data_IF_343008156207
#
_entry.id   IF_343008156207
#
_cell.length_a   1.000
_cell.length_b   1.000
_cell.length_c   1.000
_cell.angle_alpha   90.00
_cell.angle_beta   90.00
_cell.angle_gamma   90.00
#
_symmetry.space_group_name_H-M   'P 1'
#
loop_
_entity.id
_entity.type
_entity.pdbx_description
1 polymer ?
#
# COMPACT_ATOMS: atom_id res chain seq x y z
N UNK A 1 -43.87 22.55 -13.60
CA UNK A 1 -43.19 22.70 -12.39
C UNK A 1 -41.84 21.32 -12.42
N UNK A 2 -40.67 21.57 -12.77
CA UNK A 2 -39.60 20.94 -12.61
C UNK A 2 -39.30 19.91 -10.99
N UNK A 3 -39.79 18.78 -10.95
CA UNK A 3 -39.60 18.10 -9.97
C UNK A 3 -38.44 17.30 -9.75
N UNK A 4 -37.37 17.63 -10.26
CA UNK A 4 -36.58 17.17 -10.42
C UNK A 4 -35.17 17.14 -9.42
N UNK A 5 -34.72 18.34 -8.51
CA UNK A 5 -33.54 18.69 -8.49
C UNK A 5 -33.46 18.48 -7.11
N UNK A 6 -34.71 18.41 -6.04
CA UNK A 6 -34.78 18.31 -4.90
C UNK A 6 -34.54 16.67 -4.11
N UNK A 7 -35.00 16.29 -4.80
CA UNK A 7 -34.81 14.60 -5.28
C UNK A 7 -33.73 13.25 -4.58
N UNK A 8 -32.70 13.94 -4.96
CA UNK A 8 -31.50 13.43 -5.12
C UNK A 8 -30.57 13.77 -3.66
N UNK A 9 -31.25 15.12 -2.89
CA UNK A 9 -31.00 15.33 -1.81
C UNK A 9 -31.58 14.30 -0.65
N UNK A 10 -32.82 13.80 -0.69
CA UNK A 10 -33.08 13.01 0.40
C UNK A 10 -32.38 11.59 0.20
N UNK A 11 -31.41 10.77 -0.12
CA UNK A 11 -30.91 9.25 -0.32
C UNK A 11 -29.86 9.23 0.17
N UNK A 12 -29.23 10.50 0.96
CA UNK A 12 -27.80 10.78 1.80
C UNK A 12 -28.92 11.22 3.59
N UNK A 13 -29.89 10.35 3.47
CA UNK A 13 -30.49 10.66 4.79
C UNK A 13 -30.30 9.49 5.63
N UNK A 14 -29.33 9.27 6.97
CA UNK A 14 -29.30 8.82 7.88
C UNK A 14 -29.03 7.27 7.75
N UNK A 15 -28.59 6.63 8.26
CA UNK A 15 -28.56 5.09 8.47
C UNK A 15 -28.21 4.02 7.51
N UNK A 16 -28.08 4.46 5.67
CA UNK A 16 -28.02 3.41 5.22
C UNK A 16 -26.55 3.81 4.72
N UNK A 17 -26.12 2.46 5.49
CA UNK A 17 -24.36 2.74 5.28
C UNK A 17 -24.08 1.85 3.60
N UNK A 18 -24.03 2.60 2.94
CA UNK A 18 -23.59 2.75 2.04
C UNK A 18 -21.96 2.12 1.85
N UNK A 19 -22.02 1.09 1.42
CA UNK A 19 -20.80 0.78 1.43
C UNK A 19 -19.38 1.36 1.02
N UNK A 20 -19.73 2.43 1.13
CA UNK A 20 -18.49 3.53 0.73
C UNK A 20 -17.37 3.37 1.66
N UNK A 21 -16.17 3.85 0.69
CA UNK A 21 -14.93 4.00 1.11
C UNK A 21 -14.94 5.23 1.31
N UNK A 22 -14.48 5.75 2.87
CA UNK A 22 -14.02 7.01 2.99
C UNK A 22 -12.80 7.05 3.33
N UNK A 23 -12.62 8.39 2.51
CA UNK A 23 -10.97 9.02 2.65
C UNK A 23 -10.92 9.42 3.86
N UNK A 24 -9.61 8.84 4.57
CA UNK A 24 -9.44 9.35 6.21
C UNK A 24 -8.12 9.53 6.07
N UNK A 25 -6.97 9.58 5.26
CA UNK A 25 -6.28 10.52 5.61
C UNK A 25 -5.72 10.70 4.25
N UNK A 26 -4.38 11.79 4.30
CA UNK A 26 -3.70 12.11 2.79
C UNK A 26 -2.26 12.58 3.46
N UNK A 27 -1.46 11.58 2.50
CA UNK A 27 0.28 12.22 2.89
C UNK A 27 0.91 12.52 1.55
N UNK A 28 1.67 13.66 1.45
CA UNK A 28 2.16 13.98 0.18
C UNK A 28 4.12 13.86 0.80
N UNK A 29 4.44 13.20 0.26
CA UNK A 29 6.17 13.09 0.16
C UNK A 29 6.78 14.39 -0.25
N UNK A 30 7.60 15.12 0.13
CA UNK A 30 8.68 15.68 -0.27
C UNK A 30 9.99 15.60 0.53
N UNK A 31 10.73 14.37 -0.24
CA UNK A 31 12.03 13.64 0.24
C UNK A 31 11.74 13.90 1.41
N UNK A 32 10.72 12.78 1.88
CA UNK A 32 10.54 12.04 3.07
C UNK A 32 10.88 10.99 3.85
N UNK A 33 11.66 10.90 4.85
CA UNK A 33 12.64 9.23 5.26
C UNK A 33 11.23 8.30 5.05
N UNK A 34 10.00 8.66 5.52
CA UNK A 34 8.69 7.97 5.57
C UNK A 34 7.65 8.38 5.61
N UNK A 35 6.20 7.69 5.57
CA UNK A 35 4.69 7.92 5.55
C UNK A 35 4.38 7.10 6.57
N UNK A 36 3.77 7.47 7.43
CA UNK A 36 3.17 6.97 8.78
C UNK A 36 1.54 7.22 8.91
N UNK A 37 0.97 6.45 9.06
CA UNK A 37 -0.91 6.59 9.32
C UNK A 37 -0.65 5.47 10.75
N UNK A 38 -1.91 6.27 11.33
CA UNK A 38 -2.38 5.66 12.25
C UNK A 38 -3.55 4.75 11.71
N UNK A 39 -3.87 3.44 12.36
CA UNK A 39 -5.02 2.95 11.85
C UNK A 39 -6.48 3.02 12.73
N UNK A 40 -7.13 3.40 12.08
CA UNK A 40 -8.31 3.36 12.92
C UNK A 40 -9.30 2.10 12.98
N UNK A 41 -10.09 1.55 14.46
CA UNK A 41 -10.67 0.75 14.36
C UNK A 41 -11.76 0.35 14.03
N UNK A 42 -12.21 1.15 13.70
CA UNK A 42 -13.86 1.26 13.31
C UNK A 42 -13.92 0.45 11.86
N UNK A 43 -12.91 0.19 10.91
CA UNK A 43 -13.16 -0.13 9.63
C UNK A 43 -12.64 -1.43 9.64
N UNK A 44 -13.26 -2.25 8.99
CA UNK A 44 -13.12 -3.80 8.44
C UNK A 44 -11.98 -3.67 7.76
N UNK A 45 -11.67 -3.03 6.59
CA UNK A 45 -10.65 -2.55 5.63
C UNK A 45 -10.18 -1.58 5.28
N UNK A 46 -9.09 -1.41 5.69
CA UNK A 46 -8.43 -0.35 5.21
C UNK A 46 -7.55 -0.18 3.95
N UNK A 47 -7.59 0.08 2.87
CA UNK A 47 -7.05 0.75 1.49
C UNK A 47 -5.99 1.60 1.31
N UNK A 48 -4.79 1.71 0.99
CA UNK A 48 -3.90 2.82 0.75
C UNK A 48 -3.58 2.88 -0.91
N UNK A 49 -4.07 3.86 -1.36
CA UNK A 49 -3.78 3.94 -2.78
C UNK A 49 -2.29 5.00 -2.98
N UNK A 50 -1.37 4.80 -3.72
CA UNK A 50 -0.17 5.27 -4.19
C UNK A 50 -0.04 5.59 -5.48
N UNK A 51 0.24 6.74 -5.86
CA UNK A 51 -0.23 7.96 -6.53
C UNK A 51 1.81 8.81 -6.87
N UNK A 52 2.40 7.84 -8.08
CA UNK A 52 3.60 8.68 -8.40
C UNK A 52 4.32 8.39 -7.44
N UNK A 53 4.48 7.38 -6.42
CA UNK A 53 5.67 7.75 -5.14
C UNK A 53 7.11 7.27 -6.11
N UNK A 54 8.04 8.21 -6.18
CA UNK A 54 9.40 8.44 -6.75
C UNK A 54 10.61 8.31 -5.50
N UNK A 55 10.88 7.26 -5.46
CA UNK A 55 12.53 7.18 -4.51
C UNK A 55 13.71 8.47 -4.86
N UNK A 56 13.89 9.19 -3.91
CA UNK A 56 15.57 9.60 -3.93
C UNK A 56 16.53 9.11 -4.75
N UNK A 57 17.08 7.70 -4.51
CA UNK A 57 17.53 6.56 -4.86
C UNK A 57 16.81 5.68 -5.72
N UNK A 58 18.61 5.63 -7.13
CA UNK A 58 18.00 4.78 -7.99
C UNK A 58 17.58 3.16 -8.19
N UNK A 59 16.48 2.59 -8.40
CA UNK A 59 16.98 1.29 -7.99
C UNK A 59 16.09 0.80 -6.78
N UNK A 60 15.58 1.40 -5.83
CA UNK A 60 15.39 1.10 -4.77
C UNK A 60 14.23 0.08 -4.51
N UNK A 61 13.86 -0.07 -3.06
CA UNK A 61 12.52 -0.94 -2.72
C UNK A 61 11.64 -0.07 -2.25
N UNK A 62 10.55 0.08 -2.31
CA UNK A 62 9.26 0.63 -2.11
C UNK A 62 8.81 -0.19 -1.16
N UNK A 63 8.46 -0.27 0.09
CA UNK A 63 8.30 -0.74 1.30
C UNK A 63 7.49 -1.15 2.60
N UNK A 64 6.83 -1.71 3.07
CA UNK A 64 5.56 -0.80 4.65
C UNK A 64 6.15 -2.16 5.36
N UNK A 65 5.98 -1.59 6.78
CA UNK A 65 5.81 -2.40 7.94
C UNK A 65 4.47 -1.89 8.72
N UNK A 66 3.75 -2.81 9.98
CA UNK A 66 3.23 -2.28 10.74
C UNK A 66 3.72 -2.35 12.16
N UNK A 67 3.16 -2.11 12.95
CA UNK A 67 2.91 -1.54 14.40
C UNK A 67 1.91 -1.88 15.55
N UNK A 68 1.75 -2.20 16.44
CA UNK A 68 1.42 -2.42 17.51
C UNK A 68 1.34 -1.76 18.81
N UNK A 69 2.04 -0.51 18.61
CA UNK A 69 2.34 0.47 19.57
C UNK A 69 2.22 1.78 19.32
N UNK A 70 1.63 1.48 18.53
CA UNK A 70 1.33 3.29 18.26
C UNK A 70 2.02 3.72 17.18
N UNK A 71 3.02 2.88 16.39
CA UNK A 71 3.81 3.55 16.08
C UNK A 71 5.17 3.87 16.55
N UNK A 72 5.81 3.84 17.53
CA UNK A 72 6.85 4.14 18.38
C UNK A 72 7.73 2.57 17.74
N UNK A 73 7.27 1.62 17.45
CA UNK A 73 8.30 0.68 16.51
C UNK A 73 7.27 -0.38 15.43
N UNK A 74 8.08 -0.34 14.52
CA UNK A 74 7.97 -1.05 13.44
C UNK A 74 8.85 -2.70 13.15
N UNK A 75 7.89 -3.52 13.55
CA UNK A 75 8.63 -5.20 12.87
C UNK A 75 8.06 -5.88 13.38
N UNK A 76 6.45 -6.22 12.95
CA UNK A 76 5.69 -6.91 13.25
C UNK A 76 6.01 -7.97 12.20
N UNK A 77 5.99 -9.46 12.56
CA UNK A 77 6.53 -11.10 12.21
C UNK A 77 5.49 -10.69 10.49
N UNK A 78 5.78 -10.73 9.48
CA UNK A 78 4.85 -11.46 8.29
C UNK A 78 5.46 -12.12 7.54
N UNK A 79 4.35 -12.77 7.04
CA UNK A 79 4.41 -14.08 5.62
C UNK A 79 3.67 -13.40 4.61
N UNK A 80 4.64 -13.83 3.84
CA UNK A 80 4.04 -13.39 2.26
C UNK A 80 4.18 -14.16 1.30
N UNK A 81 3.63 -14.17 -0.15
CA UNK A 81 4.39 -14.62 -1.24
C UNK A 81 4.04 -12.78 -2.35
N UNK A 82 4.70 -13.41 -3.43
CA UNK A 82 5.33 -12.39 -4.26
C UNK A 82 5.12 -12.84 -5.61
N UNK A 83 4.93 -12.71 -7.05
CA UNK A 83 5.03 -12.76 -7.97
C UNK A 83 4.39 -11.38 -8.62
N UNK A 84 5.20 -11.43 -9.88
CA UNK A 84 5.66 -10.38 -11.03
C UNK A 84 5.46 -10.60 -12.40
N UNK A 85 4.44 -9.55 -12.80
CA UNK A 85 4.66 -9.90 -14.52
C UNK A 85 5.78 -8.70 -14.93
N UNK A 86 6.42 -8.60 -15.71
CA UNK A 86 7.61 -8.05 -16.27
C UNK A 86 7.60 -7.91 -18.03
N UNK A 87 7.72 -6.60 -18.24
CA UNK A 87 7.70 -6.77 -19.71
C UNK A 87 8.87 -5.56 -19.89
N UNK A 88 10.12 -5.60 -21.08
CA UNK A 88 10.81 -4.17 -21.20
C UNK A 88 9.96 -3.62 -22.24
N UNK A 89 10.93 -2.32 -22.27
CA UNK A 89 10.51 -1.31 -23.08
C UNK A 89 10.82 -1.46 -24.52
N UNK A 90 11.72 -2.46 -24.92
CA UNK A 90 12.17 -2.76 -25.75
C UNK A 90 11.67 -4.06 -26.64
N UNK A 91 10.55 -4.56 -25.68
CA UNK A 91 9.74 -5.86 -26.03
C UNK A 91 10.43 -6.97 -25.44
N UNK A 92 11.38 -6.93 -24.86
CA UNK A 92 12.18 -8.17 -24.34
C UNK A 92 11.29 -8.49 -22.99
N UNK A 93 11.97 -9.79 -22.12
CA UNK A 93 11.68 -9.91 -21.06
C UNK A 93 9.77 -10.28 -20.45
N UNK A 94 9.83 -10.20 -21.59
CA UNK A 94 7.75 -10.98 -21.36
C UNK A 94 7.92 -11.82 -20.20
N UNK A 95 7.39 -11.96 -19.23
CA UNK A 95 7.48 -13.33 -18.35
C UNK A 95 6.58 -12.86 -16.80
N UNK A 96 6.21 -14.10 -16.51
CA UNK A 96 5.83 -13.95 -15.08
C UNK A 96 6.45 -15.10 -14.37
N UNK A 97 6.87 -14.60 -13.25
CA UNK A 97 7.82 -15.03 -12.31
C UNK A 97 7.37 -15.09 -10.44
N UNK A 98 7.77 -15.86 -9.62
CA UNK A 98 7.49 -15.94 -7.76
C UNK A 98 9.04 -14.99 -7.95
N UNK A 99 9.08 -14.33 -6.81
CA UNK A 99 10.29 -13.82 -6.75
C UNK A 99 10.39 -13.46 -5.02
N UNK A 100 11.50 -13.98 -4.27
CA UNK A 100 11.76 -14.84 -3.54
C UNK A 100 12.69 -13.45 -2.57
N UNK A 101 12.94 -12.43 -3.81
CA UNK A 101 13.12 -11.20 -2.88
C UNK A 101 12.05 -10.48 -2.38
N UNK A 102 10.92 -10.53 -2.68
CA UNK A 102 9.90 -9.76 -2.53
C UNK A 102 8.93 -10.34 -1.85
N UNK A 103 9.20 -12.02 -1.12
CA UNK A 103 8.12 -12.51 -0.13
C UNK A 103 9.06 -12.44 1.18
N UNK A 104 8.14 -12.85 2.39
CA UNK A 104 8.99 -12.95 3.63
C UNK A 104 7.89 -14.27 4.18
N UNK A 105 9.46 -15.19 5.14
CA UNK A 105 8.81 -16.03 5.84
C UNK A 105 9.03 -15.92 7.27
N UNK A 106 8.06 -15.39 7.92
CA UNK A 106 8.34 -15.42 9.30
C UNK A 106 9.27 -14.34 9.64
N UNK A 107 9.05 -13.17 8.96
CA UNK A 107 10.67 -12.21 8.92
C UNK A 107 9.59 -10.67 9.79
N UNK A 108 10.56 -9.54 10.28
CA UNK A 108 10.17 -8.65 10.96
C UNK A 108 10.71 -7.82 10.36
N UNK A 109 11.43 -8.40 8.54
CA UNK A 109 11.73 -7.41 7.96
C UNK A 109 10.56 -6.03 7.11
N UNK A 110 10.50 -4.88 6.91
CA UNK A 110 9.84 -4.41 6.14
C UNK A 110 9.53 -5.24 4.51
N UNK A 111 8.22 -5.25 4.10
CA UNK A 111 7.44 -6.23 3.47
C UNK A 111 7.84 -5.49 2.06
N UNK A 112 8.18 -5.98 0.91
CA UNK A 112 8.68 -5.14 -0.39
C UNK A 112 6.87 -5.11 -0.98
N UNK A 113 6.69 -3.57 -1.45
CA UNK A 113 5.73 -3.33 -2.89
C UNK A 113 6.08 -3.75 -4.03
N UNK A 114 7.48 -2.98 -4.23
CA UNK A 114 7.82 -2.84 -5.81
C UNK A 114 9.26 -2.77 -5.82
N UNK A 115 9.79 -3.69 -6.04
CA UNK A 115 11.56 -3.74 -6.64
C UNK A 115 11.98 -3.01 -7.30
N UNK A 116 13.46 -2.88 -7.74
CA UNK A 116 14.07 -1.52 -8.54
C UNK A 116 13.08 -0.17 -9.13
N UNK A 117 12.26 0.22 -8.18
CA UNK A 117 11.66 1.56 -8.26
C UNK A 117 12.70 2.53 -8.94
N UNK A 118 12.70 2.88 -9.74
CA UNK A 118 13.51 3.75 -10.69
C UNK A 118 13.19 5.30 -10.17
N UNK A 119 14.53 6.08 -10.16
CA UNK A 119 14.39 8.11 -10.27
C UNK A 119 14.50 8.83 -10.80
N UNK A 120 14.06 8.35 -12.43
CA UNK A 120 14.22 9.53 -13.16
C UNK A 120 13.07 10.09 -13.39
N UNK A 121 12.87 11.21 -14.04
CA UNK A 121 11.70 12.15 -13.89
C UNK A 121 10.24 11.70 -14.36
N UNK A 122 9.84 10.93 -15.07
CA UNK A 122 8.91 9.94 -15.19
C UNK A 122 9.14 8.55 -14.67
N UNK A 123 9.62 8.17 -14.04
CA UNK A 123 9.40 6.66 -13.24
C UNK A 123 9.32 6.73 -11.82
N UNK A 124 8.25 5.74 -11.30
CA UNK A 124 7.25 5.83 -10.46
C UNK A 124 6.60 4.41 -9.91
N UNK A 125 6.61 4.40 -9.06
CA UNK A 125 5.28 3.30 -8.55
C UNK A 125 4.17 3.85 -8.20
N UNK A 126 2.97 2.81 -8.71
CA UNK A 126 1.40 3.65 -8.06
C UNK A 126 0.86 1.72 -8.15
N UNK A 127 -0.29 1.90 -7.22
CA UNK A 127 -1.00 0.89 -6.64
C UNK A 127 -1.65 0.75 -5.75
N UNK A 128 -2.32 -0.19 -5.14
CA UNK A 128 -3.31 -0.35 -3.71
C UNK A 128 -2.41 -1.63 -2.95
N UNK A 129 -2.94 -0.89 -1.82
CA UNK A 129 -2.36 -2.21 -0.43
C UNK A 129 -3.74 -2.19 -0.10
N UNK A 130 -4.31 -3.52 -0.16
CA UNK A 130 -5.78 -3.36 1.29
C UNK A 130 -4.86 -4.22 2.01
N UNK A 131 -5.61 -3.70 3.57
CA UNK A 131 -5.19 -4.40 4.82
C UNK A 131 -6.42 -4.69 5.38
N UNK A 132 -6.45 -6.12 5.53
CA UNK A 132 -7.67 -6.86 6.60
C UNK A 132 -8.32 -6.62 7.96
N UNK A 133 -9.19 -6.36 8.32
CA UNK A 133 -9.64 -6.44 9.83
C UNK A 133 -8.30 -6.12 10.81
N UNK A 134 -7.77 -4.95 10.36
CA UNK A 134 -5.98 -4.44 11.59
C UNK A 134 -6.49 -4.54 12.95
N UNK A 135 -7.55 -3.81 13.05
CA UNK A 135 -8.07 -3.71 14.57
C UNK A 135 -8.10 -5.53 15.71
N UNK A 136 -8.69 -6.65 14.71
CA UNK A 136 -8.64 -8.17 15.09
C UNK A 136 -8.00 -8.42 16.36
N UNK A 137 -8.20 -8.51 17.77
CA UNK A 137 -8.04 -9.34 18.48
C UNK A 137 -7.71 -10.53 18.62
N UNK A 138 -8.56 -11.33 17.39
CA UNK A 138 -8.37 -13.31 17.54
C UNK A 138 -8.01 -13.49 16.29
N UNK A 139 -7.52 -12.64 15.11
CA UNK A 139 -6.93 -13.38 13.82
C UNK A 139 -6.15 -12.66 13.62
N UNK A 140 -5.03 -13.01 12.22
CA UNK A 140 -3.85 -12.67 11.56
C UNK A 140 -4.50 -11.38 11.14
N UNK A 141 -4.05 -10.72 10.31
CA UNK A 141 -4.35 -9.50 9.18
C UNK A 141 -3.82 -9.62 7.82
N UNK A 142 -4.60 -10.66 7.34
CA UNK A 142 -4.24 -10.09 6.39
C UNK A 142 -3.91 -8.78 5.09
N UNK A 143 -3.15 -9.36 4.62
CA UNK A 143 -2.91 -7.96 3.45
C UNK A 143 -3.11 -8.48 2.08
N UNK A 144 -3.31 -7.87 1.12
CA UNK A 144 -3.07 -7.95 -0.73
C UNK A 144 -2.72 -6.81 -1.24
N UNK A 145 -2.14 -6.29 -2.09
CA UNK A 145 -1.56 -5.86 -2.95
C UNK A 145 -1.24 -6.11 -4.37
N UNK A 146 -1.52 -4.88 -5.03
CA UNK A 146 -1.11 -4.99 -6.59
C UNK A 146 -0.72 -3.74 -7.33
N UNK A 147 0.61 -3.63 -7.77
CA UNK A 147 1.44 -2.21 -7.93
C UNK A 147 1.48 -2.38 -9.54
N UNK A 148 2.42 -1.16 -10.27
CA UNK A 148 3.11 -1.12 -11.18
C UNK A 148 3.73 -0.39 -11.15
N UNK A 149 5.25 -0.87 -11.11
CA UNK A 149 6.48 0.28 -11.15
C UNK A 149 6.87 0.17 -12.96
N UNK A 150 8.10 1.54 -12.58
CA UNK A 150 8.80 1.88 -13.68
C UNK A 150 10.03 1.80 -13.04
N UNK A 151 10.95 0.33 -13.67
CA UNK A 151 12.21 0.48 -12.63
C UNK A 151 13.49 1.14 -13.50
N UNK A 152 14.66 1.11 -12.59
CA UNK A 152 15.91 1.94 -13.12
C UNK A 152 16.67 1.25 -14.73
N UNK A 153 16.14 0.04 -14.88
CA UNK A 153 16.24 -0.56 -16.09
C UNK A 153 15.37 -0.83 -16.74
N UNK A 154 14.66 0.26 -17.32
CA UNK A 154 13.65 -0.17 -18.44
C UNK A 154 12.29 -0.93 -18.92
N UNK A 155 12.27 -1.22 -17.24
CA UNK A 155 11.02 -2.14 -17.26
C UNK A 155 9.91 -1.91 -17.01
N UNK A 156 8.74 -1.91 -17.36
CA UNK A 156 7.32 -2.19 -16.60
C UNK A 156 7.19 -3.44 -15.73
N UNK A 157 7.03 -3.20 -14.32
CA UNK A 157 6.64 -4.69 -13.22
C UNK A 157 5.97 -4.64 -12.35
N UNK A 158 4.51 -5.40 -12.66
CA UNK A 158 3.99 -5.57 -11.83
C UNK A 158 3.37 -6.27 -10.54
N UNK A 159 4.16 -5.92 -9.50
CA UNK A 159 4.16 -7.08 -8.28
C UNK A 159 2.17 -7.18 -7.86
N UNK A 160 2.18 -8.57 -7.15
CA UNK A 160 0.98 -8.89 -6.69
C UNK A 160 1.92 -9.78 -5.02
N UNK A 161 1.32 -9.27 -4.58
CA UNK A 161 2.11 -9.43 -3.09
C UNK A 161 0.85 -9.34 -2.54
N UNK A 162 0.84 -10.77 -0.91
CA UNK A 162 -0.33 -11.08 -0.30
C UNK A 162 0.29 -11.45 0.73
N UNK A 163 -0.31 -12.01 1.82
CA UNK A 163 0.35 -12.43 3.19
C UNK A 163 -0.59 -12.02 4.58
N UNK A 164 -0.49 -12.09 5.27
CA UNK A 164 -0.31 -11.67 6.56
C UNK A 164 0.39 -11.05 7.86
N UNK A 165 0.47 -10.22 8.41
CA UNK A 165 1.13 -10.26 9.88
C UNK A 165 0.43 -10.91 10.71
N UNK A 166 1.62 -11.90 11.45
CA UNK A 166 1.36 -12.98 12.10
C UNK A 166 0.96 -11.97 13.99
N UNK A 167 -0.22 -11.54 13.86
CA UNK A 167 -0.03 -11.18 15.34
C UNK A 167 -1.81 -11.17 15.37
N UNK A 168 -2.15 -11.39 16.48
CA UNK A 168 -3.69 -11.31 17.02
C UNK A 168 -4.15 -10.39 17.82
N UNK A 169 -2.81 -9.00 18.15
CA UNK A 169 -3.19 -7.73 19.17
C UNK A 169 -3.62 -7.01 17.80
N UNK A 170 -4.32 -5.64 17.87
CA UNK A 170 -4.54 -4.96 17.13
C UNK A 170 -3.36 -3.59 16.34
N UNK A 171 -3.42 -3.72 15.08
CA UNK A 171 -2.29 -3.55 14.36
C UNK A 171 -2.90 -2.15 14.40
N UNK A 172 -2.39 -0.90 14.81
CA UNK A 172 -3.02 0.39 15.36
C UNK A 172 -1.69 1.47 14.47
N UNK A 173 -0.94 1.20 13.88
CA UNK A 173 0.06 1.84 12.83
C UNK A 173 0.23 1.40 11.48
N UNK A 174 1.04 1.96 10.51
CA UNK A 174 1.49 1.61 9.12
C UNK A 174 2.58 2.60 8.96
N UNK A 175 3.99 2.20 8.49
CA UNK A 175 4.93 2.92 7.81
C UNK A 175 5.08 2.57 6.40
N UNK A 176 5.41 3.09 5.62
CA UNK A 176 5.93 3.07 4.43
C UNK A 176 7.14 4.17 3.62
N UNK A 177 7.94 3.48 3.06
CA UNK A 177 9.13 4.10 2.90
C UNK A 177 10.44 3.52 2.02
N UNK A 178 11.12 3.82 1.50
CA UNK A 178 12.46 3.10 0.34
C UNK A 178 12.80 2.42 1.59
N UNK A 179 13.83 1.66 0.86
CA UNK A 179 15.07 0.58 1.25
C UNK A 179 16.10 1.14 1.30
N UNK A 180 16.18 2.17 0.55
CA UNK A 180 17.23 3.50 0.36
C UNK A 180 17.05 4.71 0.21
N UNK A 181 17.09 5.30 0.68
CA UNK A 181 17.31 7.15 0.44
C UNK A 181 15.96 7.46 1.05
N UNK A 182 15.46 8.74 0.66
CA UNK A 182 14.28 9.14 0.97
C UNK A 182 12.81 8.91 0.07
N UNK A 183 12.15 9.24 0.26
CA UNK A 183 10.72 8.85 -0.89
C UNK A 183 10.80 10.49 -1.23
N UNK A 184 11.43 10.77 -2.51
CA UNK A 184 11.51 12.10 -2.66
C UNK A 184 10.33 12.72 -3.28
N UNK A 185 9.00 12.09 -3.54
CA UNK A 185 7.46 12.96 -3.69
C UNK A 185 6.61 11.61 -4.20
N UNK A 186 5.30 12.05 -4.61
CA UNK A 186 4.58 11.48 -4.46
C UNK A 186 3.44 11.39 -3.51
N UNK A 187 2.42 10.48 -3.39
CA UNK A 187 1.22 10.90 -2.71
C UNK A 187 0.39 9.65 -1.83
N UNK A 188 0.00 9.33 -1.11
CA UNK A 188 -0.69 8.75 -0.47
C UNK A 188 -1.64 9.00 0.84
N UNK A 189 -2.90 8.09 -0.45
CA UNK A 189 -3.98 8.31 0.32
C UNK A 189 -4.58 7.12 1.28
N UNK A 190 -5.27 7.15 2.32
CA UNK A 190 -6.00 6.23 3.30
C UNK A 190 -7.31 6.01 3.10
N UNK A 191 -8.17 4.91 3.04
CA UNK A 191 -9.45 4.73 2.98
C UNK A 191 -9.54 3.78 3.88
N UNK A 192 -11.04 4.05 5.03
CA UNK A 192 -11.51 2.89 5.15
C UNK A 192 -12.59 2.31 4.81
N UNK A 193 -13.02 1.02 4.99
CA UNK A 193 -14.34 0.15 4.60
C UNK A 193 -14.87 -0.06 5.62
N UNK A 194 -16.15 -0.44 5.88
CA UNK A 194 -16.78 -0.56 7.04
C UNK A 194 -17.57 -2.16 6.46
#
# INVERSE_FOLDING_TARGET
MPLGANKVALFGVAGVSTGTAVLLSTATASSSSSLSFTLPTAYKQVTFGFYNITPATDGTTFEFQTSTDGGSSYGMTITSTNFVATHGEDGSNGRIEYVTAGDLAQSTSYQPLGLYVGSDSDESIAGELNLINPSSTTYVKHFYGKFNNYTSSVYTRNPYVAGYVNSTSDVDAINFKMASGNIATGTVKMWGIK
#
